data_IF_441730071378
#
_entry.id   IF_441730071378
#
_cell.length_a   1.000
_cell.length_b   1.000
_cell.length_c   1.000
_cell.angle_alpha   90.00
_cell.angle_beta   90.00
_cell.angle_gamma   90.00
#
_symmetry.space_group_name_H-M   'P 1'
#
loop_
_entity.id
_entity.type
_entity.pdbx_description
1 polymer ?
#
# COMPACT_ATOMS: atom_id res chain seq x y z
N UNK A 1 -51.64 -132.11 52.19
CA UNK A 1 -51.72 -130.39 52.50
C UNK A 1 -51.52 -130.12 50.86
N UNK A 2 -52.94 -129.49 50.72
CA UNK A 2 -53.05 -128.04 50.87
C UNK A 2 -52.31 -127.14 49.98
N UNK A 3 -53.67 -126.27 49.69
CA UNK A 3 -53.49 -125.05 48.72
C UNK A 3 -52.49 -124.94 47.87
N UNK A 4 -52.70 -124.42 46.54
CA UNK A 4 -53.78 -123.96 45.63
C UNK A 4 -54.27 -122.76 45.95
N UNK A 5 -54.21 -121.38 44.88
CA UNK A 5 -53.78 -121.55 43.77
C UNK A 5 -53.58 -119.60 43.35
N UNK A 6 -53.33 -119.70 42.21
CA UNK A 6 -53.80 -118.61 41.38
C UNK A 6 -52.96 -118.00 40.10
N UNK A 7 -53.63 -118.66 38.95
CA UNK A 7 -54.39 -117.79 38.13
C UNK A 7 -54.11 -116.66 37.30
N UNK A 8 -53.49 -116.38 36.13
CA UNK A 8 -54.09 -117.05 35.04
C UNK A 8 -53.64 -115.76 33.85
N UNK A 9 -53.88 -116.37 32.50
CA UNK A 9 -54.16 -117.46 31.11
C UNK A 9 -53.30 -116.80 30.04
N UNK A 10 -53.79 -117.91 29.38
CA UNK A 10 -54.37 -117.80 27.69
C UNK A 10 -52.34 -117.58 26.52
N UNK A 11 -52.31 -118.70 25.72
CA UNK A 11 -52.01 -118.61 24.67
C UNK A 11 -53.61 -118.80 24.11
N UNK A 12 -53.96 -117.93 22.60
CA UNK A 12 -53.60 -118.73 21.45
C UNK A 12 -53.15 -118.25 20.50
N UNK A 13 -52.81 -118.58 19.13
CA UNK A 13 -51.87 -118.17 17.54
C UNK A 13 -53.42 -117.88 16.84
N UNK A 14 -53.75 -118.04 15.70
CA UNK A 14 -52.79 -117.42 14.49
C UNK A 14 -53.53 -116.50 14.06
N UNK A 15 -52.64 -115.71 13.70
CA UNK A 15 -53.07 -114.82 11.81
C UNK A 15 -51.86 -114.07 11.81
N UNK A 16 -51.45 -113.78 10.01
CA UNK A 16 -50.67 -113.22 9.65
C UNK A 16 -51.46 -111.45 9.18
N UNK A 17 -50.27 -110.59 8.91
CA UNK A 17 -50.04 -110.44 7.66
C UNK A 17 -48.80 -109.39 7.37
N UNK A 18 -47.87 -109.80 6.96
CA UNK A 18 -47.09 -109.32 5.61
C UNK A 18 -46.95 -108.01 5.99
N UNK A 19 -45.08 -107.29 6.16
CA UNK A 19 -44.85 -106.42 5.79
C UNK A 19 -43.16 -106.37 5.40
N UNK A 20 -43.00 -106.00 3.89
CA UNK A 20 -41.71 -106.18 3.60
C UNK A 20 -40.49 -104.83 4.40
N UNK A 21 -39.45 -105.38 4.63
CA UNK A 21 -38.38 -104.26 4.10
C UNK A 21 -37.29 -105.03 4.16
N UNK A 22 -36.59 -104.36 2.62
CA UNK A 22 -35.65 -104.50 2.16
C UNK A 22 -34.34 -104.17 2.81
N UNK A 23 -33.50 -104.41 3.26
CA UNK A 23 -31.92 -103.81 3.81
C UNK A 23 -30.86 -104.17 3.23
N UNK A 24 -30.58 -102.95 1.86
CA UNK A 24 -29.64 -103.06 0.59
C UNK A 24 -28.10 -102.69 1.62
N UNK A 25 -27.29 -103.61 1.02
CA UNK A 25 -26.00 -104.13 1.56
C UNK A 25 -25.21 -102.51 0.76
N UNK A 26 -24.28 -101.71 1.86
CA UNK A 26 -23.92 -100.62 1.37
C UNK A 26 -22.38 -101.24 0.79
N UNK A 27 -22.30 -101.10 -0.49
CA UNK A 27 -21.16 -101.33 -1.15
C UNK A 27 -20.27 -99.97 -0.43
N UNK A 28 -18.44 -100.27 0.23
CA UNK A 28 -17.81 -99.46 0.50
C UNK A 28 -17.18 -98.30 -0.49
N UNK A 29 -17.63 -97.09 -0.14
CA UNK A 29 -17.18 -96.13 -1.08
C UNK A 29 -15.44 -95.06 -0.83
N UNK A 30 -15.49 -95.15 -1.68
CA UNK A 30 -13.51 -94.75 -1.83
C UNK A 30 -13.70 -93.60 -0.16
N UNK A 31 -13.22 -94.27 0.72
CA UNK A 31 -12.99 -93.10 1.87
C UNK A 31 -11.43 -92.57 1.64
N UNK A 32 -10.27 -92.84 0.82
CA UNK A 32 -9.18 -92.61 0.76
C UNK A 32 -9.15 -91.39 -0.08
N UNK A 33 -9.95 -90.96 -1.13
CA UNK A 33 -10.25 -90.05 -2.14
C UNK A 33 -10.79 -89.23 -1.55
N UNK A 34 -12.05 -88.79 -0.70
CA UNK A 34 -12.86 -88.28 0.24
C UNK A 34 -11.28 -87.60 1.26
N UNK A 35 -10.39 -88.40 1.99
CA UNK A 35 -9.42 -87.99 2.94
C UNK A 35 -8.07 -86.60 1.95
N UNK A 36 -8.20 -87.29 0.89
CA UNK A 36 -6.90 -86.61 0.34
C UNK A 36 -7.76 -85.13 -0.41
N UNK A 37 -9.26 -85.58 -0.71
CA UNK A 37 -9.81 -84.02 -1.74
C UNK A 37 -10.31 -83.10 0.39
N UNK A 38 -10.46 -83.83 1.16
CA UNK A 38 -10.30 -83.24 2.54
C UNK A 38 -8.57 -82.58 2.98
N UNK A 39 -7.92 -83.31 2.56
CA UNK A 39 -6.56 -82.54 3.18
C UNK A 39 -6.25 -81.35 2.03
N UNK A 40 -6.49 -81.60 0.99
CA UNK A 40 -6.12 -80.34 -0.34
C UNK A 40 -6.92 -78.86 -0.16
N UNK A 41 -8.87 -79.71 0.44
CA UNK A 41 -9.60 -78.54 0.90
C UNK A 41 -8.54 -77.47 1.76
N UNK A 42 -8.19 -78.72 3.20
CA UNK A 42 -7.92 -77.76 4.44
C UNK A 42 -6.52 -77.23 4.05
N UNK A 43 -5.52 -77.46 2.94
CA UNK A 43 -4.47 -77.17 3.26
C UNK A 43 -5.11 -75.44 1.98
N UNK A 44 -6.08 -75.75 0.96
CA UNK A 44 -6.52 -74.47 0.27
C UNK A 44 -7.21 -73.41 1.81
N UNK A 45 -7.97 -74.03 2.56
CA UNK A 45 -8.29 -72.87 3.50
C UNK A 45 -7.25 -72.52 4.40
N UNK A 46 -6.21 -72.86 4.31
CA UNK A 46 -5.00 -72.57 5.08
C UNK A 46 -4.43 -71.24 4.12
N UNK A 47 -3.93 -71.91 3.33
CA UNK A 47 -3.49 -71.06 2.27
C UNK A 47 -4.78 -69.71 2.03
N UNK A 48 -5.63 -69.65 2.26
CA UNK A 48 -6.70 -68.76 2.40
C UNK A 48 -6.36 -67.59 2.88
N UNK A 49 -6.36 -68.02 4.19
CA UNK A 49 -6.38 -67.61 5.88
C UNK A 49 -5.38 -66.61 6.07
N UNK A 50 -4.13 -67.77 5.28
CA UNK A 50 -3.12 -66.51 5.10
C UNK A 50 -2.70 -65.36 4.34
N UNK A 51 -3.36 -65.48 3.29
CA UNK A 51 -3.59 -64.78 2.55
C UNK A 51 -4.61 -63.05 3.07
N UNK A 52 -5.53 -63.59 4.03
CA UNK A 52 -6.00 -62.77 4.74
C UNK A 52 -5.95 -61.93 5.43
N UNK A 53 -4.88 -62.65 6.38
CA UNK A 53 -3.83 -61.89 7.31
C UNK A 53 -2.83 -61.29 6.56
N UNK A 54 -2.47 -61.52 5.56
CA UNK A 54 -1.11 -60.91 4.77
C UNK A 54 -2.18 -59.35 4.29
N UNK A 55 -3.51 -59.77 3.83
CA UNK A 55 -3.91 -58.37 3.08
C UNK A 55 -4.31 -57.62 4.03
N UNK A 56 -4.70 -58.47 5.18
CA UNK A 56 -5.26 -57.30 6.28
C UNK A 56 -4.16 -56.23 7.29
N UNK A 57 -2.93 -56.87 7.50
CA UNK A 57 -1.74 -56.34 7.49
C UNK A 57 -1.61 -55.17 6.72
N UNK A 58 -1.65 -55.46 5.52
CA UNK A 58 -1.17 -54.28 4.02
C UNK A 58 -1.86 -53.00 4.40
N UNK A 59 -3.92 -53.56 4.42
CA UNK A 59 -4.90 -52.43 4.80
C UNK A 59 -4.70 -51.68 5.47
N UNK A 60 -4.19 -52.26 7.00
CA UNK A 60 -3.92 -51.44 8.42
C UNK A 60 -2.56 -50.83 8.20
N UNK A 61 -1.22 -51.28 7.62
CA UNK A 61 -0.48 -50.27 7.58
C UNK A 61 -0.25 -49.19 6.47
N UNK A 62 -1.31 -49.15 5.33
CA UNK A 62 -1.65 -48.30 4.44
C UNK A 62 -3.23 -47.23 4.88
N UNK A 63 -3.73 -47.27 5.83
CA UNK A 63 -4.48 -46.81 6.81
C UNK A 63 -3.75 -45.68 8.03
N UNK A 64 -2.45 -46.44 7.99
CA UNK A 64 -1.55 -45.68 8.97
C UNK A 64 -0.88 -44.56 8.41
N UNK A 65 -0.10 -45.18 7.29
CA UNK A 65 0.58 -43.73 6.46
C UNK A 65 -0.61 -42.68 5.94
N UNK A 66 -1.64 -42.87 5.37
CA UNK A 66 -2.43 -41.98 5.17
C UNK A 66 -2.88 -41.36 6.63
N UNK A 67 -2.79 -42.00 7.51
CA UNK A 67 -3.21 -41.51 8.76
C UNK A 67 -2.21 -39.89 8.94
N UNK A 68 -0.82 -40.46 8.65
CA UNK A 68 0.12 -39.55 9.01
C UNK A 68 0.23 -38.59 7.89
N UNK A 69 0.26 -38.75 6.58
CA UNK A 69 0.29 -38.20 5.35
C UNK A 69 -0.79 -37.03 5.79
N UNK A 70 -2.10 -37.66 5.73
CA UNK A 70 -3.08 -36.42 6.27
C UNK A 70 -3.01 -35.53 7.47
N UNK A 71 -2.54 -36.22 8.46
CA UNK A 71 -1.67 -35.29 9.71
C UNK A 71 -0.20 -34.22 9.28
N UNK A 72 0.43 -34.76 8.25
CA UNK A 72 1.08 -34.14 8.20
C UNK A 72 1.01 -33.09 6.71
N UNK A 73 -0.08 -33.14 6.30
CA UNK A 73 -0.82 -32.41 5.09
C UNK A 73 -1.65 -30.93 6.04
N UNK A 74 -2.63 -32.10 6.80
CA UNK A 74 -2.83 -30.86 7.98
C UNK A 74 -1.77 -29.85 8.70
N UNK A 75 -0.78 -30.23 9.13
CA UNK A 75 0.38 -29.20 9.49
C UNK A 75 0.79 -28.43 8.51
N UNK A 76 1.38 -28.84 7.55
CA UNK A 76 1.97 -27.90 6.71
C UNK A 76 0.55 -26.85 6.06
N UNK A 77 -0.52 -27.09 5.64
CA UNK A 77 -1.61 -26.25 5.33
C UNK A 77 -1.81 -25.26 6.74
N UNK A 78 -1.55 -25.46 7.93
CA UNK A 78 -1.83 -24.74 8.85
C UNK A 78 -0.37 -23.47 9.04
N UNK A 79 0.60 -24.11 8.82
CA UNK A 79 1.91 -23.28 8.68
C UNK A 79 1.72 -22.34 7.45
N UNK A 80 1.53 -22.97 6.07
CA UNK A 80 1.16 -22.31 4.75
C UNK A 80 0.36 -21.32 4.96
N UNK A 81 -0.74 -21.07 5.96
CA UNK A 81 -1.78 -20.50 6.20
C UNK A 81 -1.31 -19.31 7.22
N UNK A 82 -0.52 -19.73 8.25
CA UNK A 82 -0.02 -18.90 9.10
C UNK A 82 1.19 -17.79 8.67
N UNK A 83 1.75 -18.23 7.61
CA UNK A 83 2.69 -17.46 6.91
C UNK A 83 2.08 -16.50 5.75
N UNK A 84 1.38 -16.74 4.91
CA UNK A 84 0.08 -16.62 4.49
C UNK A 84 -0.58 -15.05 4.96
N UNK A 85 -0.79 -15.50 6.16
CA UNK A 85 -1.20 -14.41 7.08
C UNK A 85 -0.17 -13.15 7.58
N UNK A 86 1.15 -14.06 8.01
CA UNK A 86 1.90 -13.17 8.60
C UNK A 86 2.20 -12.51 7.05
N UNK A 87 2.59 -12.52 6.32
CA UNK A 87 2.54 -11.84 4.95
C UNK A 87 1.56 -10.53 4.45
N UNK A 88 0.63 -11.29 4.64
CA UNK A 88 -0.54 -10.30 4.64
C UNK A 88 -0.75 -9.30 5.81
N UNK A 89 0.05 -9.57 7.00
CA UNK A 89 -0.41 -8.50 7.60
C UNK A 89 1.16 -7.45 7.77
N UNK A 90 2.30 -8.23 7.14
CA UNK A 90 3.25 -7.01 6.91
C UNK A 90 3.28 -6.08 5.41
N UNK A 91 2.30 -6.77 4.53
CA UNK A 91 1.49 -5.62 3.27
C UNK A 91 0.79 -5.24 4.06
N UNK A 92 0.31 -4.87 5.03
CA UNK A 92 -0.94 -4.46 5.76
C UNK A 92 0.65 -2.59 6.46
N UNK A 93 1.14 -3.07 7.43
CA UNK A 93 1.89 -2.97 7.84
C UNK A 93 2.73 -1.84 7.14
N UNK A 94 3.58 -2.44 6.28
CA UNK A 94 4.00 -1.38 4.74
C UNK A 94 2.93 -0.34 4.23
N UNK A 95 1.96 -0.84 3.46
CA UNK A 95 0.81 -0.04 2.95
C UNK A 95 0.71 1.00 4.22
N UNK A 96 0.41 0.92 5.45
CA UNK A 96 0.31 2.35 6.84
C UNK A 96 1.69 3.11 6.61
N UNK A 97 2.58 2.30 6.43
CA UNK A 97 4.06 2.87 6.30
C UNK A 97 3.99 4.21 4.99
N UNK A 98 3.23 3.55 4.03
CA UNK A 98 3.54 4.49 3.18
C UNK A 98 2.63 5.58 2.86
N UNK A 99 1.59 5.28 3.57
CA UNK A 99 0.13 6.55 3.71
C UNK A 99 0.69 7.38 4.78
N UNK A 100 1.76 6.66 5.62
CA UNK A 100 2.07 8.20 6.49
C UNK A 100 3.44 8.69 5.79
N UNK A 101 4.09 8.37 4.50
CA UNK A 101 5.37 8.92 4.40
C UNK A 101 4.46 9.38 3.42
N UNK A 102 3.58 9.28 2.18
CA UNK A 102 2.90 10.32 1.49
C UNK A 102 2.88 11.06 2.39
N UNK A 103 1.99 11.49 3.66
CA UNK A 103 1.49 12.39 4.18
C UNK A 103 2.39 13.26 4.20
N UNK A 104 3.67 12.62 4.82
CA UNK A 104 4.76 13.79 5.06
C UNK A 104 5.36 14.39 3.99
N UNK A 105 5.67 13.50 3.13
CA UNK A 105 5.36 14.23 2.07
C UNK A 105 4.80 15.86 1.19
N UNK A 106 3.49 15.30 1.10
CA UNK A 106 2.63 15.69 0.83
C UNK A 106 2.47 17.21 1.59
N UNK A 107 2.67 17.18 3.04
CA UNK A 107 3.22 18.12 4.04
C UNK A 107 4.35 18.98 3.72
N UNK A 108 5.98 18.37 3.23
CA UNK A 108 7.46 19.26 2.91
C UNK A 108 6.79 19.68 1.64
N UNK A 109 5.73 19.05 0.59
CA UNK A 109 5.50 19.44 -0.79
C UNK A 109 4.79 21.14 -0.62
N UNK A 110 3.74 21.39 0.59
CA UNK A 110 3.30 22.13 0.42
C UNK A 110 4.13 23.15 1.32
N UNK A 111 4.90 22.66 2.29
CA UNK A 111 5.91 23.90 3.07
C UNK A 111 6.75 24.60 2.25
N UNK A 112 7.18 23.69 0.70
CA UNK A 112 8.10 24.41 -0.03
C UNK A 112 7.61 25.51 -0.88
N UNK A 113 5.86 25.20 -1.02
CA UNK A 113 5.19 25.88 -2.17
C UNK A 113 5.10 27.32 -1.23
N UNK A 114 4.58 27.15 -0.12
CA UNK A 114 4.32 28.33 0.96
C UNK A 114 6.06 28.99 0.71
N UNK A 115 7.01 28.43 1.04
CA UNK A 115 8.04 28.71 1.28
C UNK A 115 8.98 29.62 -0.48
N UNK A 116 8.36 29.27 -1.17
CA UNK A 116 8.22 29.71 -2.60
C UNK A 116 7.64 31.28 -2.70
N UNK A 117 6.20 31.51 -2.46
CA UNK A 117 5.43 32.18 -2.12
C UNK A 117 5.76 32.77 -1.33
N UNK A 118 6.07 32.94 0.03
CA UNK A 118 6.90 33.85 0.49
C UNK A 118 8.58 34.68 0.18
N UNK A 119 8.92 33.61 -0.40
CA UNK A 119 10.03 34.37 -0.89
C UNK A 119 9.59 35.07 -2.19
N UNK A 120 8.76 35.06 -3.13
CA UNK A 120 8.25 35.65 -4.10
C UNK A 120 7.32 36.93 -3.77
N UNK A 121 6.65 36.90 -2.48
CA UNK A 121 6.01 38.27 -1.66
C UNK A 121 7.23 38.72 -1.11
N UNK A 122 7.76 38.40 -0.54
CA UNK A 122 8.95 39.55 0.39
C UNK A 122 9.75 39.63 -0.69
N UNK A 123 10.22 39.47 -2.13
CA UNK A 123 10.46 40.44 -2.80
C UNK A 123 9.68 41.12 -3.64
N UNK A 124 8.59 41.22 -3.95
CA UNK A 124 7.77 41.71 -4.38
C UNK A 124 7.52 42.92 -3.72
N UNK A 125 7.08 42.65 -2.29
CA UNK A 125 6.89 43.61 -1.46
C UNK A 125 8.75 44.40 -0.81
N UNK A 126 9.57 43.90 -1.36
CA UNK A 126 10.72 44.63 -1.06
C UNK A 126 11.00 45.85 -2.55
N UNK A 127 10.37 45.72 -3.74
CA UNK A 127 10.57 46.21 -5.00
C UNK A 127 9.49 46.93 -4.79
N UNK A 128 8.53 47.18 -4.47
CA UNK A 128 7.23 48.19 -3.96
C UNK A 128 7.69 49.17 -2.71
N UNK A 129 8.13 49.06 -1.60
CA UNK A 129 8.78 49.46 -1.11
C UNK A 129 9.94 50.88 -1.46
N UNK A 130 10.64 49.77 -2.19
CA UNK A 130 11.92 51.06 -2.94
C UNK A 130 11.32 52.03 -3.78
N UNK A 131 10.26 51.43 -4.61
CA UNK A 131 9.62 52.19 -5.21
C UNK A 131 8.53 53.45 -4.66
N UNK A 132 8.41 53.24 -3.47
CA UNK A 132 7.10 54.31 -2.77
C UNK A 132 8.55 55.41 -2.18
N UNK A 133 9.71 54.71 -1.65
CA UNK A 133 10.89 55.04 -1.16
C UNK A 133 11.22 56.51 -2.22
N UNK A 134 11.53 56.07 -3.27
CA UNK A 134 12.38 57.17 -4.53
C UNK A 134 10.84 57.57 -4.93
N UNK A 135 9.69 57.16 -4.90
CA UNK A 135 8.31 57.84 -4.99
C UNK A 135 8.16 59.23 -4.18
N UNK A 136 8.37 58.94 -3.06
CA UNK A 136 8.26 60.06 -1.91
C UNK A 136 9.64 60.85 -1.61
N UNK A 137 10.93 60.63 -1.55
CA UNK A 137 12.20 61.46 -1.71
C UNK A 137 11.85 62.34 -3.38
N UNK A 138 11.50 61.60 -4.14
CA UNK A 138 11.41 62.66 -5.65
C UNK A 138 10.16 63.95 -5.49
N UNK A 139 8.54 63.15 -4.46
CA UNK A 139 8.02 64.72 -4.40
C UNK A 139 8.66 65.70 -3.41
N UNK A 140 9.30 64.88 -2.45
CA UNK A 140 10.09 65.93 -1.47
C UNK A 140 11.11 67.06 -2.34
N UNK A 141 11.67 66.73 -2.79
CA UNK A 141 12.89 67.06 -3.85
C UNK A 141 12.25 68.45 -5.32
N UNK A 142 11.23 67.96 -5.93
CA UNK A 142 10.17 68.32 -6.83
C UNK A 142 9.48 69.70 -5.65
N UNK A 143 9.52 69.40 -4.19
CA UNK A 143 8.63 70.87 -3.40
C UNK A 143 9.95 71.75 -2.93
N UNK A 144 10.97 70.64 -2.71
CA UNK A 144 12.28 72.24 -2.73
C UNK A 144 12.86 72.82 -3.99
N UNK A 145 12.35 71.75 -5.00
CA UNK A 145 13.02 72.61 -6.19
C UNK A 145 12.00 73.76 -7.01
N UNK A 146 10.14 73.46 -6.30
CA UNK A 146 9.23 74.61 -6.66
C UNK A 146 10.01 76.41 -5.81
N UNK A 147 10.02 76.01 -4.34
CA UNK A 147 10.39 76.58 -3.39
C UNK A 147 11.61 77.23 -3.25
N UNK A 148 13.08 76.61 -3.93
CA UNK A 148 13.97 77.39 -4.46
C UNK A 148 14.08 78.26 -5.48
N UNK A 149 13.36 77.19 -6.61
CA UNK A 149 13.76 77.86 -7.90
C UNK A 149 14.58 77.04 -8.72
N UNK A 150 15.42 76.03 -7.58
CA UNK A 150 16.57 75.41 -8.20
C UNK A 150 16.13 74.22 -8.73
N UNK A 151 17.12 73.68 -9.67
CA UNK A 151 17.03 71.88 -10.36
C UNK A 151 17.59 71.09 -9.27
N UNK A 152 18.81 71.74 -8.77
CA UNK A 152 19.74 70.27 -7.90
C UNK A 152 19.11 69.30 -7.08
N UNK A 153 18.21 69.79 -6.08
CA UNK A 153 17.75 69.28 -5.22
C UNK A 153 16.92 67.63 -5.95
N UNK A 154 15.97 68.03 -6.85
CA UNK A 154 15.56 67.01 -8.26
C UNK A 154 16.74 66.33 -8.76
N UNK A 155 17.94 66.69 -9.15
CA UNK A 155 19.07 65.94 -9.90
C UNK A 155 19.64 65.26 -9.12
N UNK A 156 19.59 65.70 -7.69
CA UNK A 156 20.54 64.89 -6.79
C UNK A 156 19.78 63.33 -6.02
N UNK A 157 18.00 63.78 -6.00
CA UNK A 157 17.00 62.88 -5.76
C UNK A 157 17.08 61.63 -6.75
N UNK A 158 17.01 61.90 -8.05
CA UNK A 158 17.03 61.11 -9.03
C UNK A 158 18.32 60.57 -9.30
N UNK A 159 19.42 61.09 -8.71
CA UNK A 159 21.08 60.24 -8.49
C UNK A 159 20.80 59.02 -7.63
N UNK A 160 19.73 59.54 -6.65
CA UNK A 160 20.23 59.12 -5.49
C UNK A 160 19.24 57.67 -5.67
N UNK A 161 17.95 57.31 -6.93
CA UNK A 161 17.12 56.55 -7.01
C UNK A 161 17.95 55.93 -7.69
N UNK A 162 18.86 56.01 -8.99
CA UNK A 162 19.47 55.21 -9.93
C UNK A 162 20.56 54.27 -9.15
N UNK A 163 21.13 55.40 -8.10
CA UNK A 163 22.21 54.70 -6.97
C UNK A 163 21.59 53.33 -6.14
N UNK A 164 20.52 53.65 -5.76
CA UNK A 164 19.57 52.59 -4.92
C UNK A 164 18.99 51.36 -5.38
N UNK A 165 18.49 51.95 -6.75
CA UNK A 165 17.94 50.86 -7.89
C UNK A 165 18.66 50.20 -8.44
N UNK A 166 20.89 50.57 -8.43
CA UNK A 166 21.54 49.76 -8.67
C UNK A 166 22.21 48.69 -7.87
N UNK A 167 21.88 49.41 -6.36
CA UNK A 167 22.50 48.43 -5.02
C UNK A 167 21.02 47.43 -5.08
N UNK A 168 20.44 47.10 -5.26
CA UNK A 168 18.97 46.54 -5.63
C UNK A 168 19.54 45.53 -5.98
N UNK A 169 19.74 45.92 -7.52
CA UNK A 169 20.42 44.43 -8.53
C UNK A 169 19.08 43.78 -9.19
N UNK A 170 17.83 44.35 -9.07
CA UNK A 170 16.69 43.59 -9.49
C UNK A 170 15.98 44.00 -11.30
N UNK A 171 16.04 42.43 -11.52
CA UNK A 171 16.05 42.59 -12.84
C UNK A 171 13.91 43.73 -13.90
N UNK A 172 13.66 43.31 -12.64
CA UNK A 172 12.34 44.05 -12.74
C UNK A 172 12.43 45.18 -12.59
N UNK A 173 13.33 46.26 -12.26
CA UNK A 173 13.42 47.60 -12.11
C UNK A 173 13.94 48.23 -13.16
N UNK A 174 15.13 47.24 -13.92
CA UNK A 174 14.96 47.87 -15.38
C UNK A 174 14.82 49.39 -16.17
N UNK A 175 13.01 48.71 -16.42
CA UNK A 175 12.55 49.98 -17.14
C UNK A 175 12.83 51.08 -15.85
N UNK A 176 12.62 51.09 -14.93
CA UNK A 176 12.46 52.24 -14.06
C UNK A 176 14.07 52.85 -14.37
N UNK A 177 14.77 52.53 -14.38
CA UNK A 177 15.86 52.56 -13.91
C UNK A 177 16.18 53.43 -15.51
N UNK A 178 16.00 53.14 -16.59
CA UNK A 178 15.94 53.65 -17.80
C UNK A 178 15.08 55.10 -18.33
N UNK A 179 14.03 54.93 -17.19
CA UNK A 179 13.23 56.32 -16.80
C UNK A 179 13.84 57.18 -16.13
N UNK A 180 14.48 56.85 -15.08
CA UNK A 180 15.45 57.54 -14.00
C UNK A 180 16.56 58.27 -14.87
N UNK A 181 17.17 57.65 -15.73
CA UNK A 181 18.61 58.18 -16.72
C UNK A 181 17.92 59.20 -17.67
N UNK A 182 17.00 58.82 -18.10
CA UNK A 182 16.33 59.92 -19.89
C UNK A 182 15.78 60.74 -18.44
N UNK A 183 15.25 60.75 -17.52
CA UNK A 183 14.38 62.38 -16.91
C UNK A 183 15.64 63.00 -16.51
N UNK A 184 17.06 62.96 -16.15
CA UNK A 184 17.99 63.45 -15.18
C UNK A 184 18.77 63.70 -16.35
N UNK A 185 19.03 62.89 -17.93
CA UNK A 185 19.28 63.92 -19.11
C UNK A 185 18.94 65.21 -19.88
N UNK A 186 17.18 64.98 -19.60
CA UNK A 186 16.21 66.01 -20.30
C UNK A 186 16.03 67.21 -19.37
N UNK A 187 16.37 66.56 -18.04
CA UNK A 187 16.48 68.00 -17.15
C UNK A 187 17.58 68.88 -16.86
N UNK A 188 18.75 67.64 -17.25
CA UNK A 188 20.38 68.38 -17.39
C UNK A 188 20.18 69.44 -19.11
N UNK A 189 19.78 69.04 -19.84
CA UNK A 189 19.80 69.35 -21.29
C UNK A 189 18.30 71.14 -20.88
N UNK A 190 17.55 70.34 -20.59
CA UNK A 190 16.89 71.88 -20.38
C UNK A 190 17.44 72.92 -19.19
N UNK A 191 17.99 72.58 -18.13
CA UNK A 191 18.45 74.11 -17.13
C UNK A 191 19.76 74.45 -18.27
N UNK A 192 20.97 73.71 -18.93
CA UNK A 192 21.67 74.36 -19.67
C UNK A 192 21.15 75.21 -21.07
N UNK A 193 19.93 74.89 -21.15
CA UNK A 193 19.05 75.61 -21.85
C UNK A 193 18.17 76.86 -21.91
N UNK A 194 17.75 76.92 -20.33
CA UNK A 194 17.27 78.15 -19.66
C UNK A 194 18.03 79.07 -19.14
N UNK A 195 19.25 79.46 -20.01
CA UNK A 195 20.42 80.73 -19.35
C UNK A 195 19.43 82.04 -20.23
N UNK A 196 18.89 81.75 -21.10
CA UNK A 196 18.17 83.09 -21.72
C UNK A 196 16.78 83.48 -20.39
N UNK A 197 16.31 82.77 -20.04
CA UNK A 197 15.17 82.47 -19.05
C UNK A 197 15.69 83.33 -18.04
N UNK A 198 16.86 83.15 -17.60
CA UNK A 198 17.56 83.59 -16.47
C UNK A 198 18.25 85.17 -16.46
N UNK A 199 18.54 85.13 -17.61
CA UNK A 199 19.00 86.86 -18.23
C UNK A 199 18.17 87.48 -18.14
N UNK A 200 16.52 86.95 -18.63
CA UNK A 200 15.25 87.99 -18.52
C UNK A 200 15.13 88.49 -16.94
N UNK A 201 14.94 87.32 -16.36
CA UNK A 201 14.69 87.33 -14.73
C UNK A 201 15.76 88.61 -14.17
N UNK A 202 17.43 88.37 -14.55
CA UNK A 202 18.43 88.81 -14.12
C UNK A 202 18.12 91.18 -14.93
N UNK A 203 17.46 90.84 -15.57
CA UNK A 203 17.01 91.94 -16.28
C UNK A 203 15.59 92.70 -15.85
N UNK A 204 15.29 91.91 -15.29
CA UNK A 204 13.80 92.20 -14.51
C UNK A 204 14.22 92.93 -13.11
N UNK A 205 15.39 92.21 -12.35
CA UNK A 205 15.56 92.64 -10.84
C UNK A 205 16.72 93.81 -11.15
N UNK A 206 17.30 93.72 -12.27
CA UNK A 206 18.07 95.22 -12.16
C UNK A 206 17.37 96.35 -12.60
N UNK A 207 16.45 95.80 -13.47
CA UNK A 207 15.13 97.10 -13.86
C UNK A 207 14.36 98.07 -12.39
N UNK A 208 14.20 96.93 -11.44
CA UNK A 208 13.38 97.32 -10.19
C UNK A 208 14.34 97.50 -9.05
N UNK A 209 15.49 97.66 -9.44
CA UNK A 209 16.67 98.41 -8.36
C UNK A 209 17.09 99.51 -8.73
N UNK A 210 16.86 99.99 -10.44
CA UNK A 210 17.15 101.33 -10.71
C UNK A 210 15.93 102.23 -10.13
N UNK A 211 14.75 102.01 -10.02
CA UNK A 211 13.46 102.25 -9.71
C UNK A 211 13.05 102.60 -8.10
#
# INVERSE_FOLDING_TARGET
>A
MNSVPETAPVTPGPVTPNASASAVPLARQPVTLLRVMLGVFAAIAVVALMACVMLWQKVSGMQEQLARQSADAGASAVEARALARDAQDQSRDTAARLAVAETRLSEVALQRSQLEELMQSVSRSRDENLVVDIESALRLAQQQAQLTGSVEPLLAALRTADQRIARAAQPRLAPLQRAIARDTDRIRAATVTDLPGLLLRLDDLNRQADD
#
